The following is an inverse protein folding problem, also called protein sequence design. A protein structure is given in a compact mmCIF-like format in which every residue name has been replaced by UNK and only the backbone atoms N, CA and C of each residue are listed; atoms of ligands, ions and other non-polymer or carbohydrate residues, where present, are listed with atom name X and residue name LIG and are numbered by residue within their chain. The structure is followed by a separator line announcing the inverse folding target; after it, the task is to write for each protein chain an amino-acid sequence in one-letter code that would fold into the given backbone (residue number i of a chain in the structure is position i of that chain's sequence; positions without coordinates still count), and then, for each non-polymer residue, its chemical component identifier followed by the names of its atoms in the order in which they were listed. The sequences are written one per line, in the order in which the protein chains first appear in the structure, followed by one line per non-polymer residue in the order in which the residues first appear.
data_IF_751958334001
#
_entry.id   IF_751958334001
#
_cell.length_a   1.000
_cell.length_b   1.000
_cell.length_c   1.000
_cell.angle_alpha   90.00
_cell.angle_beta   90.00
_cell.angle_gamma   90.00
#
_symmetry.space_group_name_H-M   'P 1'
#
loop_
_entity.id
_entity.type
_entity.pdbx_description
1 polymer ?
#
# COMPACT_ATOMS: atom_id res chain seq x y z
N UNK A 1 19.00 3.05 0.52
CA UNK A 1 19.50 4.49 0.50
C UNK A 1 20.97 3.78 -0.40
N UNK A 2 22.18 4.36 -1.30
CA UNK A 2 23.54 3.65 -1.28
C UNK A 2 24.06 4.19 -0.98
N UNK A 3 25.27 3.23 -0.74
CA UNK A 3 26.25 3.71 0.02
C UNK A 3 28.00 3.20 -0.49
N UNK A 4 28.88 3.81 -0.48
CA UNK A 4 29.98 3.87 -0.99
C UNK A 4 31.26 3.41 0.28
N UNK A 5 32.14 2.78 0.75
CA UNK A 5 32.76 2.31 1.65
C UNK A 5 32.09 2.97 2.97
N UNK A 6 31.48 2.39 3.67
CA UNK A 6 30.00 2.94 4.70
C UNK A 6 29.24 4.29 4.61
N UNK A 7 30.24 5.36 3.49
CA UNK A 7 29.11 6.72 3.52
C UNK A 7 28.04 6.44 3.07
N UNK A 8 26.84 7.65 3.56
CA UNK A 8 25.61 7.43 2.20
C UNK A 8 25.73 8.16 1.15
N UNK A 9 25.36 7.91 0.26
CA UNK A 9 25.91 8.71 -1.11
C UNK A 9 24.86 9.20 -1.94
N UNK A 10 23.40 8.21 -1.89
CA UNK A 10 22.03 8.63 -2.26
C UNK A 10 20.77 8.15 -1.16
N UNK A 11 19.86 8.45 -1.70
CA UNK A 11 18.72 7.97 -1.35
C UNK A 11 17.68 8.20 -2.12
N UNK A 12 16.75 6.51 -2.47
CA UNK A 12 15.91 6.63 -3.12
C UNK A 12 14.36 6.48 -2.40
N UNK A 13 13.58 7.46 -3.38
CA UNK A 13 12.35 7.49 -2.21
C UNK A 13 11.88 6.72 -3.44
N UNK A 14 10.66 5.28 -3.00
CA UNK A 14 9.64 4.85 -4.39
C UNK A 14 8.35 5.18 -3.43
N UNK A 15 7.70 4.92 -4.66
CA UNK A 15 6.10 5.35 -4.40
C UNK A 15 4.89 4.47 -5.08
N UNK A 16 4.09 3.95 -4.81
CA UNK A 16 3.43 3.14 -5.49
C UNK A 16 2.52 3.74 -6.59
N UNK A 17 3.07 3.19 -8.01
CA UNK A 17 2.21 3.80 -9.06
C UNK A 17 0.64 3.20 -9.05
N UNK A 18 -0.30 4.00 -8.69
CA UNK A 18 -1.98 3.11 -8.84
C UNK A 18 -2.35 3.35 -9.96
N UNK A 19 -2.87 2.04 -10.48
CA UNK A 19 -3.94 2.19 -11.40
C UNK A 19 -4.63 3.55 -11.37
N UNK A 20 -4.95 4.04 -12.53
CA UNK A 20 -5.64 5.62 -13.03
C UNK A 20 -6.97 5.27 -12.20
N UNK A 21 -7.58 4.32 -12.19
CA UNK A 21 -8.87 3.77 -12.03
C UNK A 21 -9.25 3.46 -10.75
N UNK A 22 -8.48 2.75 -10.11
CA UNK A 22 -8.23 2.39 -8.63
C UNK A 22 -9.09 2.87 -7.26
N UNK A 23 -8.98 4.26 -7.14
CA UNK A 23 -9.63 5.15 -6.55
C UNK A 23 -10.96 5.00 -7.17
N UNK A 24 -11.77 5.35 -8.29
CA UNK A 24 -12.81 4.84 -9.16
C UNK A 24 -13.62 3.67 -8.95
N UNK A 25 -13.08 2.74 -8.91
CA UNK A 25 -13.12 1.07 -8.72
C UNK A 25 -13.65 1.25 -6.85
N UNK A 26 -12.72 1.51 -6.12
CA UNK A 26 -12.83 1.30 -4.72
C UNK A 26 -14.47 2.36 -4.40
N UNK A 27 -14.51 3.26 -4.89
CA UNK A 27 -15.61 4.17 -5.01
C UNK A 27 -17.08 3.40 -5.29
N UNK A 28 -16.78 2.52 -6.51
CA UNK A 28 -17.99 1.95 -7.18
C UNK A 28 -18.56 0.60 -5.91
N UNK A 29 -17.46 0.12 -5.09
CA UNK A 29 -17.41 -1.33 -3.95
C UNK A 29 -18.17 -0.04 -2.94
N UNK A 30 -17.50 0.47 -2.56
CA UNK A 30 -18.09 1.19 -1.35
C UNK A 30 -19.51 1.67 -1.70
N UNK A 31 -19.76 1.90 -2.98
CA UNK A 31 -21.22 3.09 -3.21
C UNK A 31 -22.68 1.51 -3.27
N UNK A 32 -21.87 0.41 -3.55
CA UNK A 32 -22.63 -0.59 -3.85
C UNK A 32 -22.57 -1.54 -2.53
N UNK A 33 -21.98 -0.98 -1.01
CA UNK A 33 -22.42 -1.17 0.18
C UNK A 33 -21.11 -2.79 0.30
N UNK A 34 -20.11 -2.94 -0.59
CA UNK A 34 -18.90 -4.09 -0.43
C UNK A 34 -18.05 -3.65 0.72
N UNK A 35 -17.56 -3.73 1.47
CA UNK A 35 -16.51 -3.28 2.55
C UNK A 35 -15.34 -3.66 1.46
N UNK A 36 -13.99 -3.09 1.45
CA UNK A 36 -12.81 -3.13 0.87
C UNK A 36 -11.84 -2.98 1.70
N UNK A 37 -10.95 -3.88 2.21
CA UNK A 37 -10.04 -4.09 3.13
C UNK A 37 -8.23 -4.67 1.99
N UNK A 38 -7.37 -3.82 2.35
CA UNK A 38 -6.14 -3.76 2.14
C UNK A 38 -5.49 -4.86 2.60
N UNK A 39 -4.80 -6.03 1.92
CA UNK A 39 -3.90 -6.85 2.69
C UNK A 39 -3.02 -6.81 1.50
N UNK A 40 -1.45 -6.34 2.39
CA UNK A 40 -0.12 -6.13 1.87
C UNK A 40 0.69 -6.71 2.74
N UNK A 41 1.77 -7.27 1.46
CA UNK A 41 2.87 -7.79 2.26
C UNK A 41 4.05 -6.51 2.05
N UNK A 42 3.84 -5.43 1.83
CA UNK A 42 4.69 -4.18 1.95
C UNK A 42 4.96 -3.59 3.63
N UNK A 43 5.74 -2.41 3.64
CA UNK A 43 6.28 -2.26 4.77
C UNK A 43 4.85 -1.47 5.28
N UNK A 44 4.73 -0.80 6.56
CA UNK A 44 3.24 -0.05 6.99
C UNK A 44 3.43 1.52 6.57
N UNK A 45 4.16 2.47 6.00
CA UNK A 45 4.51 3.51 5.54
C UNK A 45 3.74 3.78 4.29
N UNK A 46 4.22 2.51 3.13
CA UNK A 46 4.06 2.31 1.81
C UNK A 46 2.47 2.00 2.01
N UNK A 47 2.02 1.28 2.61
CA UNK A 47 0.92 0.34 2.63
C UNK A 47 -0.25 1.30 3.09
N UNK A 48 0.26 2.29 4.04
CA UNK A 48 -0.51 3.08 4.69
C UNK A 48 -0.90 4.58 3.68
N UNK A 49 0.12 5.01 2.98
CA UNK A 49 0.36 6.20 1.84
C UNK A 49 -0.70 5.53 0.98
N UNK A 50 -0.78 4.24 0.38
CA UNK A 50 -1.66 3.40 -1.02
C UNK A 50 -3.41 3.36 -0.36
N UNK A 51 -3.56 3.01 1.16
CA UNK A 51 -4.65 3.13 1.65
C UNK A 51 -5.39 4.47 1.96
N UNK A 52 -4.90 5.62 2.40
CA UNK A 52 -5.15 7.22 2.37
C UNK A 52 -5.43 7.70 1.05
N UNK A 53 -4.32 7.26 -0.30
CA UNK A 53 -5.25 7.22 -1.47
C UNK A 53 -6.69 7.09 -2.08
N UNK A 54 -6.70 5.53 -1.65
CA UNK A 54 -7.74 4.97 -2.22
C UNK A 54 -8.46 5.02 -1.45
N UNK A 55 -9.05 5.83 0.33
CA UNK A 55 -9.88 6.32 1.04
C UNK A 55 -10.60 4.46 1.58
N UNK A 56 -9.48 3.39 1.77
CA UNK A 56 -9.59 2.23 2.50
C UNK A 56 -9.55 2.36 4.00
N UNK A 57 -10.27 2.05 4.59
CA UNK A 57 -10.40 1.84 6.03
C UNK A 57 -9.41 1.15 7.35
N UNK A 58 -9.49 -0.19 6.08
CA UNK A 58 -9.17 -1.10 6.52
C UNK A 58 -8.16 -1.57 6.10
N UNK A 59 -6.93 -2.14 6.51
CA UNK A 59 -5.79 -2.35 5.88
C UNK A 59 -4.44 -3.18 6.71
N UNK A 60 -4.34 -4.29 6.50
CA UNK A 60 -3.24 -4.91 7.14
C UNK A 60 -1.61 -4.70 6.87
N UNK A 61 -0.76 -4.14 7.07
CA UNK A 61 0.88 -3.98 6.27
C UNK A 61 1.58 -5.55 6.43
N UNK A 62 2.47 -5.71 6.06
CA UNK A 62 3.65 -6.90 6.53
C UNK A 62 3.31 -7.77 7.13
N UNK A 63 2.33 -8.12 6.05
CA UNK A 63 1.39 -9.46 6.28
C UNK A 63 2.07 -10.35 5.44
N UNK A 64 2.54 -11.50 5.81
CA UNK A 64 3.48 -12.61 5.39
C UNK A 64 1.93 -13.77 4.33
N UNK A 65 2.63 -14.43 3.39
CA UNK A 65 1.94 -14.97 2.66
C UNK A 65 0.69 -15.77 3.31
N UNK A 66 1.02 -16.53 4.19
CA UNK A 66 0.04 -17.50 5.26
C UNK A 66 -1.00 -16.58 5.49
N UNK A 67 -0.63 -15.49 6.20
CA UNK A 67 -1.51 -14.42 6.91
C UNK A 67 -2.96 -14.08 6.43
N UNK A 68 -2.42 -13.89 4.64
CA UNK A 68 -3.70 -13.54 3.74
C UNK A 68 -4.91 -14.47 3.76
N UNK A 69 -5.16 -15.91 4.25
CA UNK A 69 -5.66 -17.20 4.25
C UNK A 69 -6.50 -16.99 5.56
N UNK A 70 -5.87 -16.44 6.78
CA UNK A 70 -6.42 -16.63 7.82
C UNK A 70 -7.49 -15.86 7.91
#
# INVERSE_FOLDING_TARGET
VLTKDGIIVASFVFEDALRSDARAAVEQLNNARISVEMLSGDIAVACGEVAEMLRIDRFVPALLPSGKVE
#
